data_IF_526974373105
#
_entry.id   IF_526974373105
#
_cell.length_a   1.000
_cell.length_b   1.000
_cell.length_c   1.000
_cell.angle_alpha   90.00
_cell.angle_beta   90.00
_cell.angle_gamma   90.00
#
_symmetry.space_group_name_H-M   'P 1'
#
loop_
_entity.id
_entity.type
_entity.pdbx_description
1 polymer ?
#
# COMPACT_ATOMS: atom_id res chain seq x y z
N UNK A 1 19.75 -14.54 -2.09
CA UNK A 1 19.37 -13.28 -3.35
C UNK A 1 19.12 -12.45 -3.26
N UNK A 2 19.62 -11.06 -3.16
CA UNK A 2 19.07 -9.57 -2.68
C UNK A 2 18.22 -9.05 -3.89
N UNK A 3 16.93 -8.92 -3.58
CA UNK A 3 16.05 -8.26 -4.33
C UNK A 3 16.03 -6.91 -4.37
N UNK A 4 16.27 -6.72 -5.85
CA UNK A 4 16.19 -5.33 -5.88
C UNK A 4 15.03 -4.36 -5.90
N UNK A 5 14.89 -3.57 -5.08
CA UNK A 5 14.01 -3.05 -4.53
C UNK A 5 13.39 -2.35 -6.00
N UNK A 6 12.38 -2.33 -5.94
CA UNK A 6 11.39 -1.48 -7.36
C UNK A 6 11.34 0.13 -7.10
N UNK A 7 11.48 0.88 -8.37
CA UNK A 7 11.28 2.33 -8.55
C UNK A 7 9.98 2.52 -7.68
N UNK A 8 8.87 2.00 -7.87
CA UNK A 8 7.83 2.16 -6.62
C UNK A 8 8.11 1.76 -5.67
N UNK A 9 8.60 0.68 -5.17
CA UNK A 9 8.35 0.60 -4.15
C UNK A 9 9.68 0.69 -3.20
N UNK A 10 9.99 1.78 -3.56
CA UNK A 10 11.05 2.91 -2.86
C UNK A 10 10.03 3.96 -2.62
N UNK A 11 9.55 4.58 -3.57
CA UNK A 11 8.92 5.73 -3.75
C UNK A 11 8.05 5.28 -2.62
N UNK A 12 6.84 4.48 -2.42
CA UNK A 12 5.90 4.40 -1.56
C UNK A 12 6.72 4.18 -0.44
N UNK A 13 7.71 3.95 0.15
CA UNK A 13 8.39 3.30 1.46
C UNK A 13 9.34 5.00 2.01
N UNK A 14 9.73 5.48 0.59
CA UNK A 14 10.10 7.08 1.15
C UNK A 14 8.90 7.91 1.37
N UNK A 15 7.63 7.85 0.91
CA UNK A 15 6.47 8.45 1.32
C UNK A 15 5.75 8.27 2.85
N UNK A 16 5.78 7.20 3.06
CA UNK A 16 5.48 6.09 4.34
C UNK A 16 6.72 6.92 5.39
N UNK A 17 7.88 6.49 5.15
CA UNK A 17 8.87 7.09 6.09
C UNK A 17 9.21 8.50 6.28
N UNK A 18 8.37 9.32 5.95
CA UNK A 18 9.08 10.65 6.00
C UNK A 18 8.60 11.34 7.05
N UNK A 19 9.28 12.21 8.19
CA UNK A 19 9.03 12.55 9.19
C UNK A 19 7.95 13.18 10.02
N UNK A 20 7.97 13.95 8.58
CA UNK A 20 6.00 14.72 8.67
C UNK A 20 5.11 14.25 8.82
N UNK A 21 5.03 12.47 8.36
CA UNK A 21 3.86 11.48 8.01
C UNK A 21 3.17 11.48 9.91
N UNK A 22 2.25 12.62 9.95
CA UNK A 22 1.58 12.31 10.83
C UNK A 22 0.25 11.58 11.19
N UNK A 23 -0.16 10.88 10.07
CA UNK A 23 -0.87 9.73 10.42
C UNK A 23 -0.96 8.58 9.01
N UNK A 24 -1.66 7.06 9.47
CA UNK A 24 -1.38 6.29 8.36
C UNK A 24 -2.96 5.49 8.19
N UNK A 25 -3.39 5.02 6.94
CA UNK A 25 -4.38 4.25 7.02
C UNK A 25 -3.60 3.08 6.16
N UNK A 26 -4.56 1.80 6.19
CA UNK A 26 -4.15 0.67 5.26
C UNK A 26 -5.31 0.13 4.96
N UNK A 27 -5.75 -0.12 3.80
CA UNK A 27 -7.17 -0.52 3.06
C UNK A 27 -7.16 -2.16 3.01
N UNK A 28 -6.54 -2.85 3.29
CA UNK A 28 -5.97 -4.51 3.29
C UNK A 28 -5.16 -5.03 3.91
N UNK A 29 -5.42 -6.21 3.74
CA UNK A 29 -4.67 -7.74 4.71
C UNK A 29 -3.60 -8.14 3.52
N UNK A 30 -2.36 -8.61 3.96
CA UNK A 30 -1.51 -9.16 2.96
C UNK A 30 -1.27 -10.57 2.76
N UNK A 31 -1.62 -11.54 3.71
CA UNK A 31 -1.97 -13.12 3.82
C UNK A 31 -3.01 -12.98 2.80
N UNK A 32 -4.46 -12.23 2.38
CA UNK A 32 -5.85 -12.31 1.85
C UNK A 32 -5.48 -11.85 0.68
N UNK A 33 -4.34 -10.81 0.25
CA UNK A 33 -4.10 -10.47 -1.25
C UNK A 33 -3.09 -11.49 -1.88
N UNK A 34 -2.00 -12.19 -1.02
CA UNK A 34 -1.54 -13.31 -1.88
C UNK A 34 -2.50 -14.79 -2.02
N UNK A 35 -3.60 -14.65 -1.34
CA UNK A 35 -4.20 -15.68 -1.54
C UNK A 35 -5.29 -15.77 -2.98
N UNK A 36 -5.91 -14.26 -2.73
CA UNK A 36 -6.84 -13.88 -4.05
C UNK A 36 -5.76 -13.69 -5.19
N UNK A 37 -4.54 -13.30 -5.59
CA UNK A 37 -3.58 -13.31 -6.28
C UNK A 37 -3.69 -14.33 -6.64
N UNK A 38 -3.01 -15.38 -6.04
CA UNK A 38 -2.95 -17.09 -6.74
C UNK A 38 -3.96 -17.58 -7.08
N UNK A 39 -5.12 -17.10 -6.57
CA UNK A 39 -6.59 -17.84 -7.22
C UNK A 39 -6.84 -17.15 -8.71
N UNK A 40 -6.76 -15.65 -8.60
CA UNK A 40 -7.34 -14.72 -9.57
C UNK A 40 -6.33 -14.03 -10.63
N UNK A 41 -4.84 -14.01 -9.78
CA UNK A 41 -3.80 -13.28 -10.65
C UNK A 41 -4.22 -11.86 -10.52
N UNK A 42 -5.32 -11.25 -9.72
CA UNK A 42 -5.24 -10.01 -9.51
C UNK A 42 -5.20 -9.79 -7.93
N UNK A 43 -4.40 -8.70 -7.37
CA UNK A 43 -4.48 -7.69 -6.25
C UNK A 43 -4.74 -6.78 -6.36
N UNK A 44 -4.37 -5.74 -5.30
CA UNK A 44 -3.43 -4.41 -5.30
C UNK A 44 -4.02 -3.97 -3.57
N UNK A 45 -3.56 -2.65 -3.18
CA UNK A 45 -3.46 -2.24 -2.23
C UNK A 45 -3.78 -1.02 -1.96
N UNK A 46 -4.32 0.22 -0.87
CA UNK A 46 -4.07 1.43 -1.07
C UNK A 46 -3.90 1.67 0.17
N UNK A 47 -2.82 2.40 0.78
CA UNK A 47 -2.42 3.08 1.56
C UNK A 47 -2.34 5.17 1.85
N UNK A 48 -3.05 5.04 2.52
CA UNK A 48 -3.50 6.95 2.50
C UNK A 48 -2.67 7.06 3.91
N UNK A 49 -1.77 8.49 3.76
CA UNK A 49 -0.69 8.61 4.41
C UNK A 49 -0.70 10.56 4.53
N UNK A 50 -1.55 10.71 5.86
CA UNK A 50 -1.46 12.36 5.89
C UNK A 50 0.06 12.84 6.60
N UNK A 51 -0.04 14.25 5.93
CA UNK A 51 1.68 14.46 6.16
C UNK A 51 1.30 16.07 6.79
N UNK A 52 2.09 16.69 7.49
CA UNK A 52 1.97 18.00 8.10
C UNK A 52 3.39 18.58 7.06
N UNK A 53 2.78 19.57 6.14
CA UNK A 53 3.07 20.29 5.19
C UNK A 53 3.20 21.60 5.07
N UNK A 54 4.04 22.87 5.06
CA UNK A 54 3.85 24.04 4.92
C UNK A 54 2.53 24.78 6.06
N UNK A 55 2.70 23.89 6.85
CA UNK A 55 1.73 24.69 7.64
C UNK A 55 0.34 24.16 7.81
N UNK A 56 0.08 22.82 6.82
CA UNK A 56 -1.17 22.70 6.33
C UNK A 56 -1.75 21.09 6.39
N UNK A 57 -2.29 20.25 6.45
CA UNK A 57 -2.40 18.85 6.72
C UNK A 57 -2.92 18.49 5.19
N UNK A 58 -2.26 17.65 4.40
CA UNK A 58 -2.57 16.81 3.27
C UNK A 58 -2.19 15.21 3.37
N UNK A 59 -3.18 15.23 3.03
CA UNK A 59 -3.75 13.88 2.74
C UNK A 59 -3.32 13.34 1.62
N UNK A 60 -2.32 11.89 1.08
CA UNK A 60 -1.88 11.50 0.30
C UNK A 60 -2.68 9.76 0.00
N UNK A 61 -2.66 9.73 -0.77
CA UNK A 61 -3.36 8.49 -1.10
C UNK A 61 -2.59 7.60 -2.35
N UNK A 62 -2.04 6.51 -2.10
CA UNK A 62 -1.29 5.34 -3.02
C UNK A 62 -2.56 4.49 -3.37
N UNK A 63 -2.47 4.00 -4.43
CA UNK A 63 -3.47 2.81 -4.73
C UNK A 63 -2.09 1.96 -5.55
N UNK A 64 -2.02 0.70 -5.54
CA UNK A 64 -1.17 -0.16 -6.02
C UNK A 64 -2.39 -1.39 -6.58
N UNK A 65 -2.29 -1.61 -8.13
CA UNK A 65 -2.88 -2.58 -8.76
C UNK A 65 -1.99 -3.22 -9.30
N UNK A 66 -2.21 -4.78 -9.38
CA UNK A 66 -1.46 -5.89 -9.89
C UNK A 66 -2.39 -6.81 -10.82
N UNK A 67 -1.77 -7.75 -11.79
CA UNK A 67 -2.28 -8.09 -12.67
C UNK A 67 -0.75 -9.24 -13.12
N UNK A 68 -1.26 -10.44 -13.15
CA UNK A 68 -0.35 -11.07 -14.20
C UNK A 68 -0.69 -11.03 -15.41
N UNK A 69 0.46 -11.56 -16.17
CA UNK A 69 -0.08 -11.55 -17.39
C UNK A 69 -1.24 -12.28 -17.55
N UNK A 70 -2.21 -12.36 -18.98
CA UNK A 70 -3.09 -12.91 -19.36
C UNK A 70 -2.31 -14.19 -20.10
N UNK A 71 -2.96 -15.49 -20.12
CA UNK A 71 -2.06 -16.61 -20.87
C UNK A 71 -3.68 -17.53 -21.14
N UNK A 72 -3.72 -17.68 -22.02
CA UNK A 72 -4.94 -18.64 -22.94
C UNK A 72 -4.90 -20.20 -22.30
N UNK A 73 -3.65 -20.61 -21.75
CA UNK A 73 -3.26 -22.13 -21.25
C UNK A 73 -4.08 -21.88 -19.34
N UNK A 74 -4.64 -23.10 -18.60
CA UNK A 74 -5.03 -23.39 -17.39
C UNK A 74 -3.79 -23.45 -16.71
N UNK A 75 -3.94 -21.89 -15.77
CA UNK A 75 -2.92 -22.00 -14.67
C UNK A 75 -3.42 -22.35 -13.55
N UNK A 76 -1.92 -23.24 -13.37
CA UNK A 76 -2.49 -23.99 -11.63
C UNK A 76 -2.19 -22.84 -10.61
N UNK A 77 -1.43 -21.86 -11.00
CA UNK A 77 -0.77 -20.88 -9.68
C UNK A 77 -0.30 -19.90 -10.73
N UNK A 78 -0.82 -18.39 -10.35
CA UNK A 78 -0.35 -17.74 -11.14
C UNK A 78 0.87 -17.14 -9.74
N UNK A 79 1.44 -17.81 -9.03
CA UNK A 79 2.67 -17.00 -8.64
C UNK A 79 3.81 -17.31 -9.75
N UNK A 80 3.92 -18.32 -10.82
CA UNK A 80 5.03 -18.48 -11.15
C UNK A 80 4.91 -17.52 -12.53
N UNK A 81 3.99 -16.67 -13.11
CA UNK A 81 3.73 -15.47 -14.11
C UNK A 81 4.34 -14.01 -13.39
N UNK A 82 4.83 -13.51 -14.47
CA UNK A 82 5.25 -12.15 -14.28
C UNK A 82 3.91 -11.77 -14.66
N UNK A 83 4.08 -10.34 -14.52
CA UNK A 83 2.52 -9.68 -14.63
C UNK A 83 3.25 -7.80 -14.49
N UNK A 84 2.23 -7.09 -14.51
CA UNK A 84 1.67 -5.48 -14.04
C UNK A 84 1.72 -5.20 -13.32
N UNK A 85 2.10 -4.10 -12.65
CA UNK A 85 1.86 -3.26 -11.54
C UNK A 85 1.69 -2.05 -12.12
N UNK A 86 0.38 -1.41 -11.50
CA UNK A 86 0.22 0.17 -11.68
C UNK A 86 -0.05 0.63 -10.49
N UNK A 87 0.97 2.11 -10.33
CA UNK A 87 0.88 2.71 -8.82
C UNK A 87 0.14 3.87 -8.88
N UNK A 88 -0.78 4.27 -8.59
CA UNK A 88 -0.89 5.92 -8.82
C UNK A 88 -0.98 6.80 -7.14
N UNK A 89 -0.73 7.78 -7.00
CA UNK A 89 -0.41 8.61 -6.25
C UNK A 89 -1.09 9.78 -6.64
N UNK A 90 -2.25 10.06 -5.48
CA UNK A 90 -2.99 11.10 -5.26
C UNK A 90 -3.15 11.43 -3.77
N UNK A 91 -3.49 12.97 -4.32
CA UNK A 91 -3.35 14.42 -3.04
C UNK A 91 -5.05 14.04 -2.99
N UNK A 92 -5.67 14.61 -1.84
CA UNK A 92 -7.11 15.00 -1.43
C UNK A 92 -6.94 16.59 -1.69
N UNK A 93 -8.23 16.87 -2.75
CA UNK A 93 -8.60 18.40 -2.78
C UNK A 93 -9.96 18.30 -2.84
N UNK A 94 -10.08 19.75 -2.78
CA UNK A 94 -11.43 20.50 -2.45
C UNK A 94 -12.84 19.21 -3.34
N UNK A 95 -12.62 18.87 -4.50
CA UNK A 95 -13.24 18.58 -5.04
C UNK A 95 -13.18 16.64 -5.18
N UNK A 96 -12.18 16.43 -4.45
CA UNK A 96 -12.35 14.83 -3.98
C UNK A 96 -10.63 14.21 -4.29
N UNK A 97 -10.07 13.65 -5.14
CA UNK A 97 -8.39 13.37 -5.44
C UNK A 97 -7.67 13.85 -6.71
N UNK A 98 -6.92 14.45 -6.76
CA UNK A 98 -6.37 14.63 -7.73
C UNK A 98 -5.02 13.62 -8.02
N UNK A 99 -4.46 13.00 -8.61
CA UNK A 99 -3.82 12.61 -9.55
C UNK A 99 -2.32 13.24 -9.54
N UNK A 100 -1.55 13.02 -8.84
CA UNK A 100 -0.23 13.37 -8.75
C UNK A 100 0.67 13.00 -9.55
N UNK A 101 0.32 11.67 -9.61
CA UNK A 101 1.29 10.84 -10.48
C UNK A 101 0.90 9.51 -10.48
N UNK A 102 0.95 8.77 -11.89
CA UNK A 102 0.99 7.25 -12.11
C UNK A 102 2.29 6.67 -13.23
N UNK A 103 2.36 5.11 -12.37
CA UNK A 103 3.73 4.41 -12.97
C UNK A 103 3.16 3.44 -13.29
N UNK A 104 3.68 2.38 -14.08
CA UNK A 104 3.33 0.97 -14.48
C UNK A 104 4.98 0.34 -14.62
N UNK A 105 4.82 -0.49 -14.12
CA UNK A 105 5.76 -1.54 -13.72
C UNK A 105 5.83 -2.68 -14.19
N UNK A 106 6.48 -3.86 -14.89
CA UNK A 106 6.86 -5.08 -14.65
C UNK A 106 7.29 -6.33 -13.83
N UNK A 107 6.99 -7.04 -13.49
CA UNK A 107 7.41 -8.39 -12.15
C UNK A 107 7.65 -9.26 -13.17
N UNK A 108 8.71 -9.42 -12.74
CA UNK A 108 9.00 -11.27 -13.10
C UNK A 108 8.09 -12.26 -12.96
N UNK A 109 7.82 -12.59 -11.79
CA UNK A 109 6.87 -13.50 -11.31
C UNK A 109 6.11 -13.18 -9.46
N UNK A 110 5.47 -14.49 -9.40
CA UNK A 110 4.83 -13.62 -8.19
C UNK A 110 5.43 -13.55 -6.56
N UNK A 111 6.62 -14.75 -6.34
CA UNK A 111 7.87 -14.12 -5.39
C UNK A 111 8.57 -12.60 -5.29
N UNK A 112 9.06 -12.23 -6.54
CA UNK A 112 9.47 -11.20 -6.42
C UNK A 112 8.19 -9.99 -6.43
N UNK A 113 7.43 -10.20 -6.94
CA UNK A 113 6.14 -9.17 -6.58
C UNK A 113 5.73 -9.10 -4.53
N UNK A 114 5.47 -10.18 -4.37
CA UNK A 114 5.44 -10.43 -2.84
C UNK A 114 6.68 -9.74 -1.56
N UNK A 115 7.91 -10.58 -2.36
CA UNK A 115 9.38 -9.66 -1.67
C UNK A 115 9.16 -8.24 -1.70
N UNK A 116 8.36 -6.99 -2.39
CA UNK A 116 8.50 -5.71 -2.94
C UNK A 116 7.53 -5.35 -2.34
N UNK A 117 6.19 -6.18 -1.81
CA UNK A 117 5.11 -6.22 -0.64
C UNK A 117 5.50 -6.16 0.64
N UNK A 118 5.97 -7.06 0.71
CA UNK A 118 6.91 -7.17 2.15
C UNK A 118 7.38 -5.87 2.87
N UNK A 119 8.16 -5.35 1.79
CA UNK A 119 8.82 -3.98 2.15
C UNK A 119 8.63 -3.03 2.14
N UNK A 120 7.18 -2.56 1.69
CA UNK A 120 6.12 -1.64 1.49
C UNK A 120 5.45 -2.17 2.89
N UNK A 121 5.05 -2.99 3.13
CA UNK A 121 4.47 -3.59 4.14
C UNK A 121 4.99 -3.58 6.09
N UNK A 122 6.41 -3.59 5.94
CA UNK A 122 7.61 -3.83 6.97
C UNK A 122 7.66 -2.13 7.55
N UNK A 123 7.74 -0.93 6.49
CA UNK A 123 7.67 0.29 6.34
C UNK A 123 6.38 0.67 7.34
N UNK A 124 5.36 0.31 6.25
CA UNK A 124 3.88 0.95 6.95
C UNK A 124 3.70 0.56 8.51
N UNK A 125 4.32 -0.50 8.81
CA UNK A 125 4.33 -1.15 10.50
C UNK A 125 4.87 -0.86 11.11
N UNK A 126 6.27 -0.04 10.96
CA UNK A 126 7.36 0.43 11.31
C UNK A 126 6.43 1.65 11.71
N UNK A 127 6.21 2.51 10.63
CA UNK A 127 6.00 4.16 10.37
C UNK A 127 4.53 3.80 11.88
N UNK A 128 3.54 2.80 11.71
CA UNK A 128 2.41 3.18 12.42
C UNK A 128 2.76 2.85 13.57
N UNK A 129 3.69 1.52 14.18
CA UNK A 129 4.22 1.39 15.64
C UNK A 129 5.20 3.03 16.01
N UNK A 130 5.81 3.66 15.33
CA UNK A 130 6.26 4.75 15.97
C UNK A 130 5.01 6.06 16.26
N UNK A 131 4.17 6.63 15.02
CA UNK A 131 2.82 7.17 15.79
C UNK A 131 2.31 6.89 16.58
N UNK A 132 2.23 5.46 16.81
CA UNK A 132 1.40 4.97 18.28
C UNK A 132 2.02 5.47 19.27
N UNK A 133 3.14 5.48 19.25
CA UNK A 133 4.25 5.47 20.27
C UNK A 133 4.14 6.91 20.95
N UNK A 134 4.09 8.33 19.58
CA UNK A 134 4.13 9.40 20.11
C UNK A 134 2.21 9.46 20.72
N UNK A 135 1.67 8.99 19.89
CA UNK A 135 -0.29 9.26 20.89
C UNK A 135 -0.29 8.75 21.98
N UNK A 136 0.89 7.66 22.72
CA UNK A 136 0.52 6.82 23.95
C UNK A 136 -0.81 6.40 23.44
N UNK A 137 -1.05 5.72 22.44
CA UNK A 137 -2.50 5.00 22.12
C UNK A 137 -2.12 3.64 22.44
N UNK A 138 -2.94 2.33 23.08
CA UNK A 138 -2.15 1.31 23.59
C UNK A 138 -2.67 0.50 22.43
N UNK A 139 -1.78 -0.38 22.13
CA UNK A 139 -2.01 -1.38 20.56
C UNK A 139 -3.70 -2.09 21.10
N UNK A 140 -4.33 -1.79 20.26
CA UNK A 140 -5.78 -2.60 20.01
C UNK A 140 -5.41 -4.00 19.49
N UNK A 141 -5.91 -5.15 20.22
CA UNK A 141 -5.78 -6.40 19.57
C UNK A 141 -6.64 -6.61 17.99
N UNK A 142 -5.78 -6.69 16.89
CA UNK A 142 -6.74 -7.20 15.99
C UNK A 142 -7.66 -7.69 15.85
N UNK A 143 -8.80 -7.86 15.63
CA UNK A 143 -9.65 -8.57 15.45
C UNK A 143 -9.94 -8.42 13.65
N UNK A 144 -10.14 -9.85 12.97
CA UNK A 144 -10.03 -9.79 11.32
C UNK A 144 -11.59 -9.07 11.12
N UNK A 145 -11.11 -7.59 10.69
CA UNK A 145 -11.34 -6.72 9.54
C UNK A 145 -10.53 -5.58 9.30
N UNK A 146 -9.00 -5.80 9.20
CA UNK A 146 -7.81 -4.58 9.78
C UNK A 146 -7.69 -3.64 8.43
N UNK A 147 -8.70 -2.50 8.47
CA UNK A 147 -7.67 -1.01 8.27
C UNK A 147 -6.89 -0.69 9.43
N UNK A 148 -5.50 -0.22 9.14
CA UNK A 148 -4.80 0.62 10.63
C UNK A 148 -4.90 1.82 10.29
N UNK A 149 -5.80 2.07 11.05
CA UNK A 149 -5.52 3.71 11.14
C UNK A 149 -4.96 4.13 12.31
N UNK A 150 -3.78 5.42 12.19
CA UNK A 150 -3.29 6.38 13.46
C UNK A 150 -3.30 7.33 12.73
N UNK A 151 -3.84 8.35 13.65
CA UNK A 151 -3.64 9.89 13.72
C UNK A 151 -4.63 10.57 11.82
N UNK A 152 -5.60 9.45 11.46
CA UNK A 152 -5.78 9.65 10.53
C UNK A 152 -8.10 9.70 11.07
N UNK A 153 -8.60 10.42 11.04
CA UNK A 153 -9.69 10.43 11.84
C UNK A 153 -10.76 9.84 10.56
N UNK A 154 -11.57 9.37 11.04
CA UNK A 154 -12.55 8.26 10.67
C UNK A 154 -13.25 8.87 8.94
N UNK A 155 -13.70 9.98 9.26
CA UNK A 155 -14.61 11.30 8.29
C UNK A 155 -13.11 11.22 6.70
N UNK A 156 -11.81 11.08 7.21
CA UNK A 156 -11.22 10.75 6.10
C UNK A 156 -10.71 10.00 5.30
N UNK A 157 -11.31 8.74 6.42
CA UNK A 157 -10.95 7.55 5.42
C UNK A 157 -12.23 7.14 4.51
N UNK A 158 -12.26 7.53 2.96
CA UNK A 158 -13.38 7.73 2.38
C UNK A 158 -14.12 6.55 2.16
N UNK A 159 -15.24 6.57 2.02
CA UNK A 159 -16.16 5.51 2.62
C UNK A 159 -16.19 3.69 2.17
N UNK A 160 -16.65 3.09 2.49
CA UNK A 160 -16.68 1.49 2.86
C UNK A 160 -18.10 1.15 1.38
#
# INVERSE_FOLDING_TARGET
MVVRISNITKEIVNLISRPDVIGLATHRHLPHERAIYLKHGRCGFAVDILVEEDGGKKLYSVLVEVSAKATKRRVKSFIKLGGTVVYQLSERAEDGFRIRKRRRANYRNGEHLFKQVEIVRAAFYKKYRELKAREKVKPMKIKEEIFHAVGIADDLLLGV
#
